data_IF_417361055281
#
_entry.id   IF_417361055281
#
_cell.length_a   1.000
_cell.length_b   1.000
_cell.length_c   1.000
_cell.angle_alpha   90.00
_cell.angle_beta   90.00
_cell.angle_gamma   90.00
#
_symmetry.space_group_name_H-M   'P 1'
#
loop_
_entity.id
_entity.type
_entity.pdbx_description
1 polymer ?
#
# COMPACT_ATOMS: atom_id res chain seq x y z
N UNK A 1 23.06 30.90 18.37
CA UNK A 1 23.70 29.65 18.42
C UNK A 1 22.79 29.08 18.06
N UNK A 2 22.98 27.81 16.80
CA UNK A 2 22.07 27.20 16.30
C UNK A 2 21.51 26.23 16.78
N UNK A 3 20.02 25.75 16.69
CA UNK A 3 19.24 25.08 17.11
C UNK A 3 19.79 23.53 17.12
N UNK A 4 20.00 22.92 17.95
CA UNK A 4 20.29 21.36 17.85
C UNK A 4 19.65 20.33 17.15
N UNK A 5 18.20 21.15 16.68
CA UNK A 5 17.16 19.60 16.75
C UNK A 5 17.07 20.37 14.98
N UNK A 6 16.87 19.78 13.41
CA UNK A 6 16.28 20.29 12.32
C UNK A 6 15.24 20.16 13.16
N UNK A 7 14.42 21.30 11.91
CA UNK A 7 12.89 20.82 12.08
C UNK A 7 12.46 20.34 10.60
N UNK A 8 11.33 19.40 10.16
CA UNK A 8 11.21 18.90 9.25
C UNK A 8 11.01 19.82 7.85
N UNK A 9 10.95 21.17 7.84
CA UNK A 9 11.19 22.03 6.78
C UNK A 9 12.27 22.13 6.33
N UNK A 10 13.66 22.22 7.42
CA UNK A 10 15.06 22.20 7.10
C UNK A 10 15.35 20.85 6.45
N UNK A 11 14.81 19.48 7.11
CA UNK A 11 15.41 18.40 6.54
C UNK A 11 14.71 18.27 5.21
N UNK A 12 13.42 18.74 4.73
CA UNK A 12 12.91 18.93 3.64
C UNK A 12 13.61 19.35 2.06
N UNK A 13 13.83 21.04 3.05
CA UNK A 13 14.35 21.95 1.75
C UNK A 13 16.20 20.86 1.45
N UNK A 14 16.83 20.59 2.24
CA UNK A 14 17.73 19.71 1.83
C UNK A 14 17.84 18.15 1.64
N UNK A 15 17.07 17.63 1.70
CA UNK A 15 16.45 16.50 1.16
C UNK A 15 16.19 17.08 -1.11
N UNK A 16 15.30 18.32 -0.80
CA UNK A 16 14.98 18.41 -1.89
C UNK A 16 16.37 19.00 -3.00
N UNK A 17 16.92 19.92 -2.53
CA UNK A 17 18.21 20.41 -2.78
C UNK A 17 19.06 19.30 -3.50
N UNK A 18 19.24 18.25 -2.44
CA UNK A 18 20.20 16.72 -2.52
C UNK A 18 20.02 16.04 -4.24
N UNK A 19 18.43 15.94 -4.04
CA UNK A 19 17.49 15.26 -4.86
C UNK A 19 17.91 16.10 -6.10
N UNK A 20 17.80 17.16 -6.45
CA UNK A 20 17.65 17.90 -7.83
C UNK A 20 19.49 17.98 -7.98
N UNK A 21 20.44 18.09 -6.98
CA UNK A 21 21.87 17.80 -7.32
C UNK A 21 21.92 16.56 -7.65
N UNK A 22 21.18 15.21 -7.15
CA UNK A 22 21.74 13.85 -7.95
C UNK A 22 20.98 13.66 -9.22
N UNK A 23 19.99 14.18 -9.18
CA UNK A 23 18.96 14.35 -11.06
C UNK A 23 20.03 15.17 -11.70
N UNK A 24 20.81 16.50 -11.75
CA UNK A 24 21.86 16.86 -12.35
C UNK A 24 23.08 15.55 -12.42
N UNK A 25 23.35 15.19 -11.57
CA UNK A 25 24.63 14.62 -11.61
C UNK A 25 24.63 13.22 -12.56
N UNK A 26 23.13 12.37 -12.52
CA UNK A 26 23.22 11.87 -13.13
C UNK A 26 22.68 11.81 -14.61
N UNK A 27 22.33 12.95 -14.88
CA UNK A 27 21.96 13.43 -16.38
C UNK A 27 23.02 14.61 -16.52
N UNK A 28 24.43 13.89 -16.04
CA UNK A 28 25.73 14.46 -16.57
C UNK A 28 25.87 15.92 -16.66
N UNK A 29 25.16 16.71 -15.97
CA UNK A 29 25.46 17.98 -15.67
C UNK A 29 26.25 18.11 -14.59
N UNK A 30 27.49 19.63 -14.55
CA UNK A 30 28.12 19.92 -13.58
C UNK A 30 27.45 20.55 -12.98
N UNK A 31 27.69 20.15 -11.31
CA UNK A 31 26.72 20.28 -10.24
C UNK A 31 28.13 21.42 -9.28
N UNK A 32 27.62 22.57 -8.93
CA UNK A 32 28.47 23.63 -8.10
C UNK A 32 28.04 23.45 -6.60
N UNK A 33 27.88 22.19 -6.21
CA UNK A 33 27.73 21.71 -4.31
C UNK A 33 27.94 23.23 -3.32
N UNK A 34 28.72 23.18 -3.28
CA UNK A 34 29.21 25.18 -2.79
C UNK A 34 28.31 26.49 -2.97
N UNK A 35 28.05 26.34 -4.10
CA UNK A 35 27.09 27.30 -4.87
C UNK A 35 25.70 26.48 -3.82
N UNK A 36 25.30 25.39 -4.08
CA UNK A 36 23.87 24.94 -3.40
C UNK A 36 23.89 25.09 -2.17
N UNK A 37 25.07 24.96 -1.11
CA UNK A 37 24.94 24.68 0.13
C UNK A 37 25.21 26.56 0.05
N UNK A 38 25.41 27.60 0.15
CA UNK A 38 25.19 29.12 0.42
C UNK A 38 23.40 28.85 -0.36
N UNK A 39 23.14 28.61 -1.04
CA UNK A 39 21.91 29.40 -1.38
C UNK A 39 21.28 28.78 -0.38
N UNK A 40 21.23 27.48 0.18
CA UNK A 40 20.71 26.65 1.43
C UNK A 40 20.40 27.74 2.58
N UNK A 41 22.09 28.21 2.56
CA UNK A 41 22.21 28.77 4.29
C UNK A 41 21.67 30.03 4.07
N UNK A 42 21.53 31.14 2.49
CA UNK A 42 21.22 31.73 2.84
C UNK A 42 19.33 32.27 2.74
N UNK A 43 18.92 31.00 2.50
CA UNK A 43 17.71 31.10 2.30
C UNK A 43 17.12 30.08 3.47
N UNK A 44 16.46 29.00 3.29
CA UNK A 44 15.83 28.02 4.24
C UNK A 44 16.59 27.63 5.22
N UNK A 45 17.58 27.53 5.40
CA UNK A 45 18.72 26.84 6.58
C UNK A 45 19.65 28.04 6.58
N UNK A 46 18.95 29.35 6.90
CA UNK A 46 19.86 30.50 7.71
C UNK A 46 20.31 30.42 9.00
N UNK A 47 19.80 29.83 9.49
CA UNK A 47 19.85 29.01 11.06
C UNK A 47 21.01 27.98 11.42
N UNK A 48 21.32 27.31 10.21
CA UNK A 48 22.69 26.22 10.15
C UNK A 48 23.90 26.68 9.48
N UNK A 49 25.45 25.98 10.08
CA UNK A 49 26.35 25.94 9.61
C UNK A 49 26.32 25.43 8.01
N UNK A 50 27.50 26.06 7.08
CA UNK A 50 27.80 24.93 6.33
C UNK A 50 28.34 23.54 6.42
N UNK A 51 29.03 23.33 7.53
CA UNK A 51 29.12 22.30 7.66
C UNK A 51 28.07 21.46 8.42
N UNK A 52 27.24 21.79 9.09
CA UNK A 52 25.60 21.62 9.64
C UNK A 52 25.24 20.82 8.19
N UNK A 53 25.27 21.69 6.84
CA UNK A 53 24.09 21.31 5.92
C UNK A 53 25.14 20.17 5.50
N UNK A 54 26.65 19.95 4.72
CA UNK A 54 27.56 18.84 5.03
C UNK A 54 27.64 17.91 5.39
N UNK A 55 26.92 17.91 6.42
CA UNK A 55 26.53 16.59 7.64
C UNK A 55 25.16 16.25 7.26
N UNK A 56 24.39 16.54 6.84
CA UNK A 56 22.84 16.44 6.55
C UNK A 56 23.07 15.81 5.25
N UNK A 57 23.84 16.25 4.09
CA UNK A 57 23.62 15.55 2.98
C UNK A 57 24.02 14.60 3.17
N UNK A 58 25.54 14.10 3.99
CA UNK A 58 26.29 13.04 4.70
C UNK A 58 24.95 11.68 4.78
N UNK A 59 24.36 12.00 5.91
CA UNK A 59 22.76 11.71 6.30
C UNK A 59 21.81 11.00 5.18
N UNK A 60 21.54 12.05 4.06
CA UNK A 60 20.70 11.61 2.81
C UNK A 60 21.63 10.36 1.96
N UNK A 61 22.76 10.42 1.85
CA UNK A 61 23.56 9.88 0.98
C UNK A 61 23.72 8.74 1.97
N UNK A 62 23.21 8.25 3.03
CA UNK A 62 23.50 6.74 3.29
C UNK A 62 21.95 6.55 4.00
N UNK A 63 21.10 7.63 4.21
CA UNK A 63 19.44 6.60 3.91
C UNK A 63 19.11 6.26 2.12
N UNK A 64 19.70 6.73 1.00
CA UNK A 64 20.09 6.29 0.11
C UNK A 64 20.36 5.53 -0.12
N UNK A 65 21.58 4.73 0.41
CA UNK A 65 22.53 3.47 0.14
C UNK A 65 21.76 2.53 1.41
N UNK A 66 21.15 2.80 2.21
CA UNK A 66 20.62 1.68 2.84
C UNK A 66 19.12 1.26 1.95
N UNK A 67 18.75 2.42 1.09
CA UNK A 67 17.67 2.15 0.27
C UNK A 67 18.37 1.77 -1.09
N UNK A 68 19.35 1.11 -1.13
CA UNK A 68 20.30 0.27 -2.47
C UNK A 68 20.41 1.18 -3.74
N UNK A 69 20.53 2.44 -3.39
CA UNK A 69 20.38 3.43 -4.44
C UNK A 69 21.64 4.52 -4.25
N UNK A 70 21.86 5.42 -5.62
CA UNK A 70 23.08 6.00 -6.08
C UNK A 70 23.42 7.32 -5.36
N UNK A 71 23.57 7.38 -4.43
CA UNK A 71 24.04 9.21 -4.43
C UNK A 71 24.93 9.72 -4.49
N UNK A 72 24.94 11.00 -4.04
CA UNK A 72 25.95 11.94 -4.78
C UNK A 72 27.68 11.41 -4.66
N UNK A 73 28.31 11.66 -5.52
CA UNK A 73 29.96 11.25 -5.28
C UNK A 73 30.53 12.53 -4.37
N UNK A 74 31.23 12.38 -3.36
CA UNK A 74 31.72 13.54 -2.65
C UNK A 74 30.89 13.92 -1.34
N UNK A 75 29.56 13.44 -1.40
CA UNK A 75 28.81 13.16 -0.15
C UNK A 75 28.61 11.78 0.70
N UNK A 76 29.69 11.46 1.28
CA UNK A 76 30.04 10.36 1.75
C UNK A 76 29.46 9.50 2.58
N UNK A 77 28.29 8.37 2.71
CA UNK A 77 27.95 7.99 4.01
C UNK A 77 27.67 8.20 4.96
N UNK A 78 26.91 8.98 5.98
CA UNK A 78 27.62 9.31 7.33
C UNK A 78 27.41 7.59 7.97
N UNK A 79 27.88 7.18 8.99
CA UNK A 79 27.75 5.68 9.43
C UNK A 79 26.38 5.96 10.46
N UNK A 80 25.99 6.60 11.04
CA UNK A 80 24.92 6.88 12.16
C UNK A 80 24.29 7.89 11.58
N UNK A 81 22.66 7.32 11.47
CA UNK A 81 21.64 8.44 11.37
C UNK A 81 20.73 8.21 12.41
N UNK A 82 20.36 9.01 13.13
CA UNK A 82 19.22 8.82 13.89
C UNK A 82 17.56 8.20 13.22
N UNK A 83 17.24 7.61 13.99
CA UNK A 83 16.13 6.57 13.38
C UNK A 83 14.74 7.85 12.81
N UNK A 84 14.40 8.44 13.76
CA UNK A 84 13.70 9.89 13.69
C UNK A 84 14.04 10.24 11.88
N UNK A 85 15.35 10.57 11.95
CA UNK A 85 15.67 11.34 10.76
C UNK A 85 15.87 10.62 9.64
N UNK A 86 16.16 9.45 10.20
CA UNK A 86 16.09 8.42 8.52
C UNK A 86 14.75 8.19 8.20
N UNK A 87 14.00 8.30 8.84
CA UNK A 87 12.19 8.04 8.32
C UNK A 87 11.99 9.03 7.61
N UNK A 88 12.01 10.28 8.53
CA UNK A 88 11.51 11.13 7.41
C UNK A 88 12.48 11.60 5.98
N UNK A 89 13.82 11.25 6.08
CA UNK A 89 14.48 11.41 4.89
C UNK A 89 14.26 10.36 3.80
N UNK A 90 13.93 8.94 4.26
CA UNK A 90 13.06 8.10 3.54
C UNK A 90 11.98 8.49 2.74
N UNK A 91 10.76 8.85 4.04
CA UNK A 91 10.03 9.58 3.71
C UNK A 91 10.00 10.32 2.31
N UNK A 92 11.03 11.37 2.54
CA UNK A 92 10.74 12.89 1.45
C UNK A 92 11.77 11.61 0.30
N UNK A 93 12.63 11.04 0.70
CA UNK A 93 13.43 10.45 -1.20
C UNK A 93 11.99 9.80 -1.80
N UNK A 94 11.28 8.47 -1.39
CA UNK A 94 10.58 8.23 -1.85
C UNK A 94 9.45 9.00 -2.70
N UNK A 95 8.93 10.41 -2.32
CA UNK A 95 7.74 11.39 -2.87
C UNK A 95 8.70 11.95 -3.94
N UNK A 96 10.21 11.72 -4.15
CA UNK A 96 10.84 12.05 -5.76
C UNK A 96 10.66 10.88 -6.63
N UNK A 97 10.34 9.37 -6.41
CA UNK A 97 10.16 8.81 -7.24
C UNK A 97 9.19 9.13 -7.89
N UNK A 98 8.40 9.89 -7.83
CA UNK A 98 7.26 9.62 -8.32
C UNK A 98 7.64 10.63 -9.81
N UNK A 99 7.51 10.40 -11.38
CA UNK A 99 7.97 10.90 -11.93
C UNK A 99 7.68 12.16 -12.07
N UNK A 100 8.53 13.53 -11.60
CA UNK A 100 8.16 15.00 -11.94
C UNK A 100 8.34 15.61 -13.15
N UNK A 101 8.34 14.74 -14.18
CA UNK A 101 8.16 15.43 -15.90
C UNK A 101 7.21 15.17 -16.46
N UNK A 102 6.40 16.12 -16.62
CA UNK A 102 5.53 16.07 -17.86
C UNK A 102 6.03 15.29 -19.22
N UNK A 103 6.08 14.73 -19.36
CA UNK A 103 5.93 14.39 -20.75
C UNK A 103 5.64 15.37 -21.86
N UNK A 104 6.73 15.83 -22.68
CA UNK A 104 5.75 16.57 -23.24
C UNK A 104 4.83 16.17 -24.45
N UNK A 105 3.86 17.05 -24.19
CA UNK A 105 2.03 17.12 -25.26
C UNK A 105 2.66 16.75 -26.22
N UNK A 106 2.88 16.48 -26.82
CA UNK A 106 3.48 16.22 -28.54
C UNK A 106 3.25 15.22 -29.03
N UNK A 107 3.36 13.82 -28.29
CA UNK A 107 3.27 12.60 -28.72
C UNK A 107 2.18 11.63 -27.90
N UNK A 108 1.37 12.32 -26.89
CA UNK A 108 -0.04 11.96 -26.71
C UNK A 108 -1.24 11.38 -27.67
N UNK A 109 -1.10 11.82 -29.26
CA UNK A 109 -1.80 11.27 -30.25
C UNK A 109 -0.82 9.95 -30.72
N UNK A 110 -0.57 9.48 -30.06
CA UNK A 110 0.25 8.18 -30.88
C UNK A 110 0.81 7.06 -29.79
N UNK A 111 0.93 7.32 -28.62
CA UNK A 111 1.15 6.45 -27.19
C UNK A 111 -0.28 5.78 -27.04
N UNK A 112 -0.17 4.77 -27.47
CA UNK A 112 -1.40 3.49 -27.13
C UNK A 112 -2.72 4.11 -27.08
N UNK A 113 -3.67 3.80 -27.58
CA UNK A 113 -4.80 2.55 -27.60
C UNK A 113 -4.70 1.00 -27.20
N UNK A 114 -4.22 0.91 -26.08
CA UNK A 114 -4.28 -0.72 -25.81
C UNK A 114 -5.66 -0.84 -24.66
N UNK A 115 -6.08 -1.68 -24.63
CA UNK A 115 -7.25 -2.22 -24.35
C UNK A 115 -7.33 -2.24 -22.61
N UNK A 116 -5.61 -1.69 -22.10
CA UNK A 116 -5.97 -2.20 -20.70
C UNK A 116 -5.56 -1.15 -19.84
N UNK A 117 -5.78 0.33 -20.22
CA UNK A 117 -5.60 1.80 -19.73
C UNK A 117 -6.83 2.01 -18.76
N UNK A 118 -6.61 1.67 -17.21
CA UNK A 118 -8.11 2.19 -16.71
C UNK A 118 -8.42 3.87 -16.78
N UNK A 119 -10.10 4.16 -16.91
CA UNK A 119 -10.75 5.22 -16.99
C UNK A 119 -11.81 5.50 -16.80
N UNK A 120 -12.36 6.46 -16.58
CA UNK A 120 -13.67 6.65 -15.76
C UNK A 120 -14.84 6.20 -16.30
N UNK A 121 -14.66 5.83 -18.11
CA UNK A 121 -15.79 5.44 -18.69
C UNK A 121 -15.57 3.61 -19.05
N UNK A 122 -14.63 3.00 -18.08
CA UNK A 122 -14.14 1.50 -18.47
C UNK A 122 -14.32 0.96 -16.92
N UNK A 123 -14.03 1.98 -16.10
CA UNK A 123 -14.99 2.13 -14.59
C UNK A 123 -16.32 1.57 -14.76
N UNK A 124 -17.33 2.76 -15.44
CA UNK A 124 -18.43 2.99 -15.93
C UNK A 124 -19.39 4.05 -15.07
N UNK A 125 -17.88 4.90 -14.74
CA UNK A 125 -18.66 6.47 -13.81
C UNK A 125 -19.31 7.29 -14.85
N UNK A 126 -20.55 7.36 -13.73
CA UNK A 126 -21.69 8.28 -15.45
C UNK A 126 -21.55 9.79 -14.13
N UNK A 127 -21.61 11.11 -15.04
CA UNK A 127 -21.62 12.34 -14.68
C UNK A 127 -22.93 12.89 -13.32
N UNK A 128 -23.84 11.55 -13.11
CA UNK A 128 -24.39 11.39 -12.09
C UNK A 128 -23.95 10.65 -10.47
N UNK A 129 -23.11 9.71 -10.90
CA UNK A 129 -22.29 9.17 -10.29
C UNK A 129 -21.52 10.31 -9.36
N UNK A 130 -20.91 11.40 -9.54
CA UNK A 130 -19.77 12.23 -9.00
C UNK A 130 -20.56 12.84 -8.22
N UNK A 131 -20.16 13.34 -7.10
CA UNK A 131 -20.26 14.03 -5.87
C UNK A 131 -20.34 15.27 -6.20
N UNK A 132 -19.06 15.62 -6.44
CA UNK A 132 -18.44 16.75 -6.58
C UNK A 132 -16.96 16.79 -7.21
N UNK A 133 -16.51 18.05 -5.99
CA UNK A 133 -14.90 18.19 -5.79
C UNK A 133 -14.14 18.30 -4.53
N UNK A 134 -13.32 18.01 -4.32
CA UNK A 134 -12.97 18.34 -2.86
C UNK A 134 -11.28 18.66 -3.55
N UNK A 135 -10.96 20.30 -2.53
CA UNK A 135 -9.54 20.55 -2.77
C UNK A 135 -8.67 19.49 -1.73
N UNK A 136 -7.56 19.06 -2.44
CA UNK A 136 -6.42 18.53 -1.68
C UNK A 136 -5.05 19.10 -2.04
N UNK A 137 -4.26 19.40 -0.87
CA UNK A 137 -3.03 19.72 -1.23
C UNK A 137 -2.08 19.37 -1.87
N UNK A 138 -1.87 17.63 -2.10
CA UNK A 138 -1.53 16.79 -2.64
C UNK A 138 -1.63 15.86 -3.32
N UNK A 139 -1.43 14.24 -3.58
CA UNK A 139 -2.14 13.45 -4.26
C UNK A 139 -2.69 13.14 -2.81
N UNK A 140 -3.68 12.12 -2.87
CA UNK A 140 -3.80 11.03 -1.89
C UNK A 140 -3.79 9.63 -2.33
N UNK A 141 -3.21 9.67 -1.04
CA UNK A 141 -2.13 8.09 -0.86
C UNK A 141 -2.94 7.75 0.15
N UNK A 142 -3.95 7.66 0.62
CA UNK A 142 -4.51 6.60 1.92
C UNK A 142 -6.04 6.80 1.52
N UNK A 143 -6.94 5.98 1.68
CA UNK A 143 -7.85 5.31 1.86
C UNK A 143 -8.66 6.21 2.56
N UNK A 144 -8.90 7.25 2.26
CA UNK A 144 -9.77 8.10 3.15
C UNK A 144 -9.81 9.70 2.49
N UNK A 145 -10.98 10.77 2.56
CA UNK A 145 -11.10 11.77 2.88
C UNK A 145 -11.56 12.30 4.10
N UNK A 146 -10.06 13.45 4.43
CA UNK A 146 -10.46 14.41 5.90
C UNK A 146 -10.83 15.25 5.70
N UNK A 147 -11.42 15.88 6.68
CA UNK A 147 -11.90 16.75 6.52
C UNK A 147 -12.17 18.05 8.10
N UNK A 148 -12.05 19.13 8.28
CA UNK A 148 -12.47 19.68 9.38
C UNK A 148 -13.72 19.43 10.46
N UNK A 149 -13.25 19.29 11.69
CA UNK A 149 -14.47 19.62 12.55
C UNK A 149 -15.10 20.81 12.69
N UNK A 150 -16.40 20.61 12.64
CA UNK A 150 -17.09 22.21 12.63
C UNK A 150 -17.76 21.75 14.15
N UNK A 151 -17.81 23.19 14.97
CA UNK A 151 -18.07 23.51 16.21
C UNK A 151 -17.08 22.67 17.53
N UNK A 152 -17.87 21.74 18.71
CA UNK A 152 -17.03 21.57 18.89
C UNK A 152 -16.95 19.75 18.97
N UNK A 153 -15.58 19.01 19.38
CA UNK A 153 -16.02 17.48 19.69
C UNK A 153 -17.27 17.02 20.64
N UNK A 154 -17.81 18.07 21.49
CA UNK A 154 -18.52 17.45 22.59
C UNK A 154 -20.18 17.53 21.76
N UNK A 155 -20.21 17.82 20.93
CA UNK A 155 -21.31 17.74 19.78
C UNK A 155 -21.35 17.04 18.42
N UNK A 156 -21.23 15.52 18.49
CA UNK A 156 -20.93 14.92 17.74
C UNK A 156 -21.57 15.07 16.50
N UNK A 157 -23.00 15.58 16.19
CA UNK A 157 -24.09 15.84 14.90
C UNK A 157 -23.44 17.53 14.36
N UNK A 158 -22.62 17.98 14.91
CA UNK A 158 -22.15 19.17 13.94
C UNK A 158 -21.08 18.69 14.40
N UNK A 159 -20.12 18.45 15.01
CA UNK A 159 -18.38 18.36 14.21
C UNK A 159 -18.27 17.08 13.35
N UNK A 160 -19.23 16.38 13.27
CA UNK A 160 -18.97 15.73 12.13
C UNK A 160 -20.48 15.81 10.49
N UNK A 161 -20.69 16.73 11.18
CA UNK A 161 -21.14 16.95 9.60
C UNK A 161 -21.07 17.00 8.36
N UNK A 162 -19.98 17.78 8.04
CA UNK A 162 -19.62 17.57 6.59
C UNK A 162 -18.92 16.27 6.31
N UNK A 163 -18.39 15.58 7.27
CA UNK A 163 -18.32 13.81 6.99
C UNK A 163 -19.60 13.22 6.64
N UNK A 164 -20.53 13.44 7.56
CA UNK A 164 -22.08 12.66 7.95
C UNK A 164 -22.32 13.09 6.82
N UNK A 165 -22.49 14.52 5.66
CA UNK A 165 -22.77 15.06 4.49
C UNK A 165 -22.38 14.08 3.39
N UNK A 166 -20.71 13.61 3.53
CA UNK A 166 -20.04 13.28 2.93
C UNK A 166 -20.65 11.48 2.16
N UNK A 167 -20.65 11.05 3.48
CA UNK A 167 -21.31 9.60 3.66
C UNK A 167 -22.80 9.34 3.14
N UNK A 168 -23.66 10.20 3.36
CA UNK A 168 -24.96 10.30 3.05
C UNK A 168 -25.02 10.74 1.38
N UNK A 169 -24.04 10.92 0.60
CA UNK A 169 -24.16 11.61 -0.65
C UNK A 169 -23.65 10.26 -1.20
N UNK A 170 -22.69 9.47 -0.46
CA UNK A 170 -21.48 8.38 -1.07
C UNK A 170 -22.62 7.48 -1.56
N UNK A 171 -24.16 7.56 -1.06
CA UNK A 171 -25.37 6.14 -1.41
C UNK A 171 -25.22 5.89 -3.02
N UNK A 172 -25.68 7.46 -3.57
CA UNK A 172 -26.33 8.04 -4.50
C UNK A 172 -25.00 8.28 -5.74
N UNK A 173 -23.89 9.13 -5.44
CA UNK A 173 -23.28 9.41 -5.73
C UNK A 173 -21.71 9.22 -5.22
N UNK A 174 -21.53 8.06 -5.71
CA UNK A 174 -20.01 7.43 -4.87
C UNK A 174 -18.79 8.23 -5.01
N UNK A 175 -18.69 8.62 -6.51
CA UNK A 175 -17.49 9.89 -6.69
C UNK A 175 -17.37 11.17 -6.41
N UNK A 176 -16.00 10.84 -6.01
CA UNK A 176 -15.29 12.73 -6.07
C UNK A 176 -14.60 12.92 -6.88
N UNK A 177 -13.86 14.08 -7.33
CA UNK A 177 -12.72 14.31 -8.07
C UNK A 177 -12.01 15.33 -6.87
N UNK A 178 -10.47 14.84 -6.57
CA UNK A 178 -9.80 15.51 -5.85
C UNK A 178 -8.50 16.46 -6.87
N UNK A 179 -9.21 17.61 -6.47
CA UNK A 179 -8.54 18.56 -7.26
C UNK A 179 -7.45 19.71 -6.30
N UNK A 180 -6.11 20.05 -6.98
CA UNK A 180 -4.96 20.34 -6.13
C UNK A 180 -5.54 21.93 -5.83
N UNK A 181 -5.93 21.96 -4.81
CA UNK A 181 -6.41 23.88 -4.76
C UNK A 181 -6.12 24.20 -3.47
N UNK A 182 -5.77 25.56 -3.31
CA UNK A 182 -5.78 26.23 -2.04
C UNK A 182 -4.42 26.51 -2.03
N UNK A 183 -4.29 27.77 -0.91
CA UNK A 183 -2.94 28.44 -0.76
C UNK A 183 -1.61 27.72 -0.58
N UNK A 184 -1.60 26.57 -0.22
CA UNK A 184 -0.89 25.74 0.29
C UNK A 184 -0.82 24.25 -0.52
N UNK A 185 -1.49 24.72 -1.78
CA UNK A 185 -1.62 23.48 -2.74
C UNK A 185 0.30 22.85 -3.52
N UNK A 186 0.28 21.82 -3.20
CA UNK A 186 2.21 21.56 -3.81
C UNK A 186 1.55 22.36 -5.23
N UNK A 187 2.92 22.63 -6.05
CA UNK A 187 2.81 23.34 -7.54
C UNK A 187 2.64 22.16 -8.40
N UNK A 188 2.88 21.04 -8.33
CA UNK A 188 2.86 19.83 -9.48
C UNK A 188 1.45 19.87 -8.92
N UNK A 189 0.32 19.77 -8.15
CA UNK A 189 -1.34 19.61 -8.40
C UNK A 189 -1.77 20.62 -8.50
N UNK A 190 -1.51 21.83 -8.08
CA UNK A 190 -2.18 22.96 -8.06
C UNK A 190 -2.74 23.38 -9.38
N UNK A 191 -4.51 23.39 -9.32
CA UNK A 191 -5.03 23.65 -10.14
C UNK A 191 -5.30 22.72 -11.49
N UNK A 192 -4.98 21.34 -11.25
CA UNK A 192 -5.17 20.09 -11.60
C UNK A 192 -6.52 19.36 -10.77
N UNK A 193 -7.01 18.52 -11.66
CA UNK A 193 -7.19 17.22 -11.29
C UNK A 193 -6.16 16.02 -10.25
N UNK A 194 -6.35 15.30 -9.76
CA UNK A 194 -5.43 15.11 -9.07
C UNK A 194 -5.48 12.93 -8.99
N UNK A 195 -6.52 12.99 -7.99
CA UNK A 195 -7.88 11.75 -7.98
C UNK A 195 -8.76 11.77 -8.29
N UNK A 196 -9.60 10.48 -8.61
CA UNK A 196 -11.06 9.71 -8.79
C UNK A 196 -11.22 8.93 -7.96
N UNK A 197 -12.03 9.49 -6.61
CA UNK A 197 -12.17 8.62 -5.44
C UNK A 197 -13.51 7.95 -5.37
N UNK A 198 -13.65 6.71 -4.93
CA UNK A 198 -14.86 6.12 -4.46
C UNK A 198 -14.63 6.19 -2.82
N UNK A 199 -15.69 6.66 -2.59
CA UNK A 199 -15.81 7.07 -1.30
C UNK A 199 -17.16 5.65 -1.02
N UNK A 200 -16.98 5.62 0.81
CA UNK A 200 -18.30 4.87 1.54
C UNK A 200 -19.06 5.36 2.24
N UNK A 201 -19.64 5.18 2.87
CA UNK A 201 -20.71 5.67 4.01
C UNK A 201 -19.80 5.53 5.37
N UNK A 202 -19.26 5.11 5.66
CA UNK A 202 -18.24 5.05 6.97
C UNK A 202 -17.65 6.16 7.22
N UNK A 203 -17.61 7.01 8.45
CA UNK A 203 -17.44 8.14 9.16
C UNK A 203 -17.00 8.21 10.33
N UNK A 204 -15.64 9.15 10.42
CA UNK A 204 -15.92 9.24 11.78
C UNK A 204 -14.38 9.82 12.37
N UNK A 205 -13.87 10.17 13.20
CA UNK A 205 -12.40 10.57 14.22
C UNK A 205 -11.01 9.91 12.55
N UNK A 206 -10.68 10.63 13.01
CA UNK A 206 -9.31 10.10 11.62
C UNK A 206 -8.72 8.87 12.43
N UNK A 207 -7.92 8.92 13.41
CA UNK A 207 -7.80 7.89 14.37
C UNK A 207 -8.51 6.83 14.30
N UNK A 208 -9.81 6.44 14.48
CA UNK A 208 -10.80 5.59 14.02
C UNK A 208 -10.75 5.00 12.81
N UNK A 209 -10.53 6.04 11.44
CA UNK A 209 -10.78 5.13 10.17
C UNK A 209 -9.35 5.03 9.63
N UNK A 210 -7.83 5.93 10.24
CA UNK A 210 -6.63 5.09 9.38
C UNK A 210 -5.87 5.17 10.36
N UNK A 211 -6.52 5.04 11.71
CA UNK A 211 -5.22 4.79 12.89
C UNK A 211 -4.76 5.79 13.41
N UNK A 212 -3.96 5.24 14.75
CA UNK A 212 -3.63 6.12 15.72
C UNK A 212 -2.00 7.02 15.24
N UNK A 213 -1.43 6.14 14.13
CA UNK A 213 -0.09 6.58 13.44
C UNK A 213 -0.44 8.20 12.54
N UNK A 214 -1.43 7.80 11.96
CA UNK A 214 -1.68 8.68 10.56
C UNK A 214 -2.68 9.66 11.42
N UNK A 215 -3.13 9.83 12.02
CA UNK A 215 -4.20 10.68 13.10
C UNK A 215 -2.96 11.65 13.61
N UNK A 216 -2.24 11.33 14.20
CA UNK A 216 -1.10 12.04 14.50
C UNK A 216 -0.40 13.30 13.56
N UNK A 217 -0.14 12.92 12.09
CA UNK A 217 0.20 13.45 10.94
C UNK A 217 -1.06 14.57 10.55
N UNK A 218 -2.56 14.20 10.61
CA UNK A 218 -3.45 14.57 10.14
C UNK A 218 -4.32 15.48 11.37
N UNK A 219 -3.39 15.86 12.51
CA UNK A 219 -4.21 16.69 13.33
C UNK A 219 -5.45 17.63 12.61
N UNK A 220 -5.00 18.55 12.16
CA UNK A 220 -5.76 19.55 11.50
C UNK A 220 -7.38 19.48 10.75
N UNK A 221 -6.85 17.72 10.43
CA UNK A 221 -8.67 16.97 9.44
C UNK A 221 -8.62 15.83 10.38
N UNK A 222 -9.42 16.05 12.33
CA UNK A 222 -9.80 15.16 13.09
C UNK A 222 -10.86 14.56 12.39
N UNK A 223 -11.51 14.55 10.79
CA UNK A 223 -12.45 13.80 11.16
C UNK A 223 -12.17 13.46 9.47
N UNK A 224 -13.02 11.75 9.32
CA UNK A 224 -12.25 11.21 8.00
C UNK A 224 -13.64 10.32 7.51
N UNK A 225 -13.72 10.64 6.34
CA UNK A 225 -14.96 9.52 6.03
C UNK A 225 -13.42 8.58 4.91
N UNK A 226 -14.18 7.14 5.08
CA UNK A 226 -13.49 6.19 4.34
C UNK A 226 -13.45 5.88 2.88
N UNK A 227 -12.64 5.60 2.31
CA UNK A 227 -12.41 5.52 0.93
C UNK A 227 -12.18 4.00 0.61
N UNK A 228 -12.94 3.68 -0.67
CA UNK A 228 -12.51 2.16 -1.04
C UNK A 228 -11.70 1.90 -2.01
N UNK A 229 -11.67 2.91 -3.00
CA UNK A 229 -11.07 2.79 -4.35
C UNK A 229 -10.73 4.61 -4.57
N UNK A 230 -9.07 4.71 -4.41
CA UNK A 230 -8.62 5.58 -4.97
C UNK A 230 -8.07 5.22 -6.51
N UNK A 231 -7.69 6.12 -7.42
CA UNK A 231 -7.43 6.41 -8.72
C UNK A 231 -7.05 7.89 -8.92
N UNK A 232 -5.73 7.62 -9.33
CA UNK A 232 -4.53 9.09 -9.93
C UNK A 232 -5.19 9.54 -11.63
N UNK A 233 -5.25 10.25 -11.86
CA UNK A 233 -4.87 10.87 -12.83
C UNK A 233 -3.98 11.00 -13.67
N UNK A 234 -3.62 10.04 -14.34
CA UNK A 234 -2.09 10.44 -15.14
C UNK A 234 -1.46 11.74 -15.77
N UNK A 235 -0.48 12.30 -15.07
CA UNK A 235 0.15 14.04 -15.61
C UNK A 235 -0.60 14.81 -14.82
N UNK A 236 -1.88 14.46 -14.16
CA UNK A 236 -2.38 15.28 -13.30
C UNK A 236 -3.19 16.79 -14.17
N UNK A 237 -3.80 16.66 -14.71
CA UNK A 237 -4.26 17.71 -15.53
C UNK A 237 -5.04 18.68 -15.49
N UNK A 238 -4.14 19.84 -16.22
CA UNK A 238 -4.57 20.79 -15.22
C UNK A 238 -5.94 21.83 -16.03
N UNK A 239 -6.53 21.86 -15.26
CA UNK A 239 -8.26 22.50 -15.24
C UNK A 239 -8.25 23.55 -16.73
N UNK A 240 -7.52 24.76 -17.01
CA UNK A 240 -6.77 25.53 -17.30
C UNK A 240 -6.47 25.47 -19.15
N UNK A 241 -5.17 24.86 -18.26
CA UNK A 241 -4.34 24.64 -19.56
C UNK A 241 -4.90 23.21 -20.64
N UNK A 242 -5.53 22.03 -19.65
CA UNK A 242 -5.10 20.68 -20.44
C UNK A 242 -6.48 20.35 -20.45
N UNK A 243 -7.70 20.83 -19.99
CA UNK A 243 -9.11 20.77 -19.87
C UNK A 243 -9.70 21.89 -20.49
N UNK A 244 -9.27 22.68 -20.77
CA UNK A 244 -10.18 23.88 -21.50
C UNK A 244 -10.96 24.63 -20.30
N UNK A 245 -10.91 25.00 -19.20
CA UNK A 245 -12.00 25.50 -18.40
C UNK A 245 -11.23 27.15 -18.10
N UNK A 246 -12.34 28.20 -18.33
CA UNK A 246 -11.88 29.74 -18.49
C UNK A 246 -11.10 30.29 -17.00
N UNK A 247 -11.35 29.62 -16.25
CA UNK A 247 -10.82 29.82 -15.04
C UNK A 247 -10.99 28.74 -13.78
N UNK A 248 -10.09 29.04 -12.13
CA UNK A 248 -10.23 28.13 -11.79
C UNK A 248 -11.54 28.87 -10.21
N UNK A 249 -12.39 29.49 -10.63
CA UNK A 249 -13.92 29.97 -10.58
C UNK A 249 -14.17 28.81 -9.64
N UNK A 250 -14.30 27.70 -10.34
CA UNK A 250 -15.50 26.37 -9.61
C UNK A 250 -14.63 26.31 -8.51
N UNK A 251 -13.81 26.46 -7.81
CA UNK A 251 -13.02 26.47 -6.49
C UNK A 251 -13.08 27.72 -5.57
N UNK A 252 -14.00 28.47 -5.54
CA UNK A 252 -14.35 29.68 -4.90
C UNK A 252 -14.98 29.53 -3.55
N UNK A 253 -14.50 29.84 -2.73
CA UNK A 253 -15.27 29.74 -1.83
C UNK A 253 -15.15 28.17 -1.35
N UNK A 254 -14.63 27.48 -1.72
CA UNK A 254 -14.17 25.93 -1.15
C UNK A 254 -13.21 26.29 0.08
N UNK A 255 -14.01 25.33 1.33
CA UNK A 255 -12.95 24.78 2.76
C UNK A 255 -13.23 23.71 2.83
N UNK A 256 -12.83 22.89 3.87
CA UNK A 256 -12.82 21.72 4.11
C UNK A 256 -14.30 21.04 3.91
N UNK A 257 -14.06 20.23 2.77
CA UNK A 257 -15.53 19.51 2.29
C UNK A 257 -16.12 19.24 0.88
N UNK A 258 -16.80 18.60 0.54
CA UNK A 258 -17.07 18.16 -1.08
C UNK A 258 -17.92 18.84 -1.62
N UNK A 259 -17.98 20.24 -2.53
CA UNK A 259 -19.00 20.99 -3.24
C UNK A 259 -19.58 20.46 -4.63
N UNK A 260 -20.30 20.68 -4.67
CA UNK A 260 -20.81 19.87 -6.06
C UNK A 260 -20.70 21.47 -7.69
N UNK A 261 -19.88 21.84 -8.52
CA UNK A 261 -19.72 23.01 -9.40
C UNK A 261 -21.17 22.91 -10.39
N UNK A 262 -21.37 24.20 -10.88
CA UNK A 262 -22.62 23.78 -11.55
C UNK A 262 -21.77 22.95 -12.88
N UNK A 263 -19.99 23.56 -13.45
CA UNK A 263 -19.36 22.62 -14.44
C UNK A 263 -19.07 20.88 -13.98
N UNK A 264 -19.48 20.51 -13.08
CA UNK A 264 -19.58 18.70 -12.56
C UNK A 264 -19.58 18.31 -13.63
N UNK A 265 -20.58 18.53 -14.85
CA UNK A 265 -20.90 17.74 -15.98
C UNK A 265 -19.70 17.87 -17.08
N UNK A 266 -19.65 18.95 -17.40
CA UNK A 266 -18.32 19.16 -18.09
C UNK A 266 -17.13 19.01 -17.73
N UNK A 267 -16.57 19.20 -16.87
CA UNK A 267 -15.46 18.30 -15.93
C UNK A 267 -15.39 16.95 -16.41
N UNK A 268 -16.45 16.08 -15.88
CA UNK A 268 -16.77 14.74 -16.34
C UNK A 268 -16.55 14.31 -17.64
N UNK A 269 -17.24 15.24 -18.58
CA UNK A 269 -17.08 15.24 -19.95
C UNK A 269 -15.71 15.36 -20.36
N UNK A 270 -14.66 15.98 -19.49
CA UNK A 270 -13.28 16.20 -20.22
C UNK A 270 -12.52 15.47 -19.04
N UNK A 271 -12.74 14.38 -18.45
CA UNK A 271 -12.18 13.93 -17.71
C UNK A 271 -12.37 12.21 -17.85
N UNK A 272 -13.40 12.21 -18.43
CA UNK A 272 -14.12 10.88 -18.49
C UNK A 272 -13.14 9.68 -19.44
N UNK A 273 -12.39 10.14 -20.61
CA UNK A 273 -11.30 9.38 -20.71
C UNK A 273 -10.09 9.05 -20.56
N UNK A 274 -9.49 10.06 -19.51
CA UNK A 274 -8.44 10.95 -19.27
C UNK A 274 -7.37 9.53 -18.71
N UNK A 275 -6.62 8.75 -18.55
CA UNK A 275 -6.03 7.45 -17.79
C UNK A 275 -5.70 7.64 -16.81
N UNK A 276 -6.01 6.50 -15.97
CA UNK A 276 -6.02 6.13 -14.18
C UNK A 276 -4.97 5.29 -13.87
N UNK A 277 -4.67 5.09 -13.14
CA UNK A 277 -3.79 4.41 -12.26
C UNK A 277 -4.22 4.24 -10.85
N UNK A 278 -4.82 2.80 -10.64
CA UNK A 278 -5.01 2.62 -9.24
C UNK A 278 -4.25 2.55 -8.46
N UNK A 279 -4.84 3.72 -6.92
CA UNK A 279 -3.89 3.33 -5.84
C UNK A 279 -4.03 2.19 -5.07
N UNK A 280 -2.88 1.29 -5.14
CA UNK A 280 -3.02 -0.13 -4.51
C UNK A 280 -3.24 -0.03 -2.65
N UNK A 281 -3.80 0.10 -2.14
CA UNK A 281 -3.75 0.32 -0.63
C UNK A 281 -4.71 -0.61 -0.25
N UNK A 282 -4.32 -1.46 1.31
CA UNK A 282 -5.46 -1.89 1.69
C UNK A 282 -6.39 -1.36 2.63
N UNK A 283 -7.45 -2.08 2.63
CA UNK A 283 -8.47 -1.04 3.81
C UNK A 283 -8.02 -0.80 4.81
N UNK A 284 -8.43 0.25 5.34
CA UNK A 284 -7.95 0.76 7.15
C UNK A 284 -8.46 0.19 8.00
N UNK A 285 -7.91 -0.72 8.75
CA UNK A 285 -8.62 -0.56 10.28
C UNK A 285 -9.69 -1.87 9.88
N UNK A 286 -9.71 -2.80 9.12
CA UNK A 286 -10.72 -4.01 8.37
C UNK A 286 -12.21 -2.97 8.72
N UNK A 287 -12.31 -1.98 8.23
CA UNK A 287 -13.62 -1.44 8.77
C UNK A 287 -14.14 -2.13 7.83
N UNK A 288 -16.09 -2.25 8.17
CA UNK A 288 -17.13 -3.07 7.49
C UNK A 288 -17.87 -1.57 6.88
N UNK A 289 -17.55 -1.51 5.70
CA UNK A 289 -19.07 -0.78 5.10
C UNK A 289 -20.40 -1.12 4.50
N UNK A 290 -21.17 -1.20 5.04
CA UNK A 290 -22.74 -1.16 4.88
C UNK A 290 -23.24 -0.52 3.82
N UNK A 291 -22.67 0.21 3.19
CA UNK A 291 -23.22 1.18 2.06
C UNK A 291 -24.84 1.87 2.84
N UNK A 292 -24.73 2.01 4.29
CA UNK A 292 -25.71 3.24 4.92
C UNK A 292 -24.77 4.40 5.37
N UNK A 293 -25.71 5.30 5.55
CA UNK A 293 -24.31 6.13 6.02
C UNK A 293 -23.95 5.74 7.92
N UNK A 294 -23.24 5.52 8.52
CA UNK A 294 -22.81 5.35 10.03
C UNK A 294 -21.31 6.06 10.25
N UNK A 295 -21.84 6.85 11.62
CA UNK A 295 -20.89 7.39 12.60
C UNK A 295 -19.83 6.44 13.30
N UNK A 296 -19.05 5.82 13.13
CA UNK A 296 -17.43 5.06 13.44
C UNK A 296 -17.03 6.29 14.62
N UNK A 297 -17.72 6.21 16.12
CA UNK A 297 -17.12 6.98 17.19
C UNK A 297 -15.48 6.36 17.97
N UNK A 298 -15.65 5.29 17.37
CA UNK A 298 -14.85 4.10 18.21
C UNK A 298 -14.76 2.69 17.67
N UNK A 299 -13.97 1.76 17.79
CA UNK A 299 -13.98 0.50 17.66
C UNK A 299 -15.45 -0.55 17.84
N UNK A 300 -16.12 0.14 18.24
CA UNK A 300 -17.39 -0.61 18.59
C UNK A 300 -18.40 -1.42 17.67
N UNK A 301 -18.27 -1.51 16.56
CA UNK A 301 -18.61 -2.50 16.08
C UNK A 301 -17.82 -3.51 15.96
N UNK A 302 -17.16 -4.12 16.29
CA UNK A 302 -16.46 -5.38 16.87
C UNK A 302 -17.85 -6.37 16.86
N UNK A 303 -17.53 -7.64 15.99
CA UNK A 303 -18.59 -8.64 16.06
C UNK A 303 -18.25 -8.63 17.49
N UNK A 304 -19.19 -9.21 18.52
CA UNK A 304 -19.08 -9.84 20.01
C UNK A 304 -18.04 -10.86 19.98
N UNK A 305 -18.01 -10.46 21.36
CA UNK A 305 -16.09 -10.95 21.78
C UNK A 305 -15.82 -12.67 21.43
N UNK A 306 -17.13 -13.49 21.18
CA UNK A 306 -16.74 -14.84 20.68
C UNK A 306 -16.86 -15.05 19.47
N UNK A 307 -16.64 -13.86 18.38
CA UNK A 307 -17.04 -13.93 16.71
C UNK A 307 -15.74 -12.96 16.50
N UNK A 308 -14.98 -12.24 17.40
CA UNK A 308 -13.30 -11.37 16.97
C UNK A 308 -12.49 -11.58 17.93
N UNK A 309 -11.23 -11.14 17.70
CA UNK A 309 -10.35 -11.36 18.21
C UNK A 309 -9.41 -9.99 17.67
N UNK A 310 -8.18 -9.99 18.31
CA UNK A 310 -7.20 -8.84 17.66
C UNK A 310 -6.39 -10.02 17.24
N UNK A 311 -5.83 -9.55 15.81
CA UNK A 311 -4.83 -10.75 15.40
C UNK A 311 -3.75 -9.57 14.77
N UNK A 312 -2.76 -9.96 14.03
CA UNK A 312 -1.51 -9.40 13.07
C UNK A 312 -0.67 -8.92 14.22
N UNK A 313 -0.49 -9.18 15.45
CA UNK A 313 0.80 -8.72 16.79
C UNK A 313 2.07 -9.35 15.78
N UNK A 314 3.00 -8.94 15.66
CA UNK A 314 4.60 -9.04 15.36
C UNK A 314 4.72 -10.12 16.49
N UNK A 315 4.62 -11.16 16.55
CA UNK A 315 4.99 -12.15 17.43
C UNK A 315 6.43 -12.47 17.13
N UNK A 316 7.37 -12.29 17.99
CA UNK A 316 8.98 -13.24 17.66
C UNK A 316 8.99 -14.40 18.16
N UNK A 317 9.13 -15.88 17.08
CA UNK A 317 9.01 -17.07 17.76
C UNK A 317 10.26 -17.35 17.30
N UNK A 318 11.30 -18.00 18.62
CA UNK A 318 12.41 -19.26 18.20
C UNK A 318 12.12 -20.14 17.85
N UNK A 319 12.91 -20.58 16.58
CA UNK A 319 12.38 -21.56 15.79
C UNK A 319 13.61 -22.67 15.70
N UNK A 320 13.31 -24.00 16.28
CA UNK A 320 14.26 -24.90 16.14
C UNK A 320 13.78 -25.55 15.05
N UNK A 321 14.86 -26.08 13.99
CA UNK A 321 14.76 -26.27 12.89
C UNK A 321 15.71 -27.42 12.69
N UNK A 322 14.55 -28.68 12.39
CA UNK A 322 15.59 -29.92 11.55
C UNK A 322 16.30 -29.50 10.57
N UNK A 323 17.74 -29.96 10.37
CA UNK A 323 18.07 -29.45 9.12
C UNK A 323 17.62 -30.18 8.08
N UNK A 324 17.67 -30.48 6.45
CA UNK A 324 17.32 -30.90 5.68
C UNK A 324 18.05 -30.78 4.66
N UNK A 325 18.58 -31.43 3.66
CA UNK A 325 19.18 -31.06 2.26
C UNK A 325 17.93 -31.06 0.92
N UNK A 326 18.31 -30.06 0.50
CA UNK A 326 17.07 -29.77 -0.48
C UNK A 326 17.20 -30.74 -1.71
N UNK A 327 17.90 -30.76 -1.88
CA UNK A 327 19.13 -31.88 -2.85
C UNK A 327 18.18 -33.23 -2.73
N UNK A 328 18.22 -33.90 -1.90
CA UNK A 328 17.10 -35.35 -1.80
C UNK A 328 15.57 -34.96 -1.95
N UNK A 329 15.24 -33.44 -1.70
CA UNK A 329 13.74 -33.77 -2.00
C UNK A 329 13.66 -33.27 -3.50
N UNK A 330 14.71 -32.25 -4.60
CA UNK A 330 14.58 -32.45 -6.02
C UNK A 330 14.86 -33.91 -6.56
N UNK A 331 15.34 -34.48 -6.09
CA UNK A 331 16.09 -35.88 -6.19
C UNK A 331 14.36 -36.48 -6.39
N UNK A 332 14.20 -37.04 -5.06
CA UNK A 332 12.83 -37.88 -5.17
C UNK A 332 12.00 -37.18 -6.17
N UNK A 333 11.71 -36.23 -6.14
CA UNK A 333 10.62 -35.33 -7.24
C UNK A 333 11.37 -36.29 -8.86
N UNK A 334 12.67 -35.74 -8.92
CA UNK A 334 12.79 -36.23 -10.17
C UNK A 334 12.88 -37.98 -10.87
N UNK A 335 13.07 -38.66 -9.34
CA UNK A 335 12.91 -40.14 -9.78
C UNK A 335 11.22 -40.47 -9.69
N UNK A 336 10.24 -39.54 -8.96
CA UNK A 336 8.96 -39.24 -9.64
C UNK A 336 8.49 -39.13 -11.10
N UNK A 337 9.04 -38.23 -11.24
CA UNK A 337 8.83 -37.78 -12.92
C UNK A 337 9.61 -38.73 -13.86
N UNK A 338 10.85 -39.28 -13.65
CA UNK A 338 10.97 -40.41 -14.36
C UNK A 338 10.42 -41.58 -14.49
N UNK A 339 9.96 -42.19 -13.32
CA UNK A 339 8.70 -43.31 -12.77
C UNK A 339 7.42 -43.29 -13.89
N UNK A 340 6.88 -41.58 -13.99
CA UNK A 340 5.64 -41.53 -14.27
C UNK A 340 5.44 -41.00 -15.71
N UNK A 341 6.19 -40.45 -15.86
CA UNK A 341 6.25 -39.30 -17.30
C UNK A 341 5.83 -38.17 -16.83
N UNK A 342 5.40 -37.97 -15.75
CA UNK A 342 4.77 -36.76 -15.15
C UNK A 342 4.87 -36.85 -13.46
N UNK A 343 5.10 -35.81 -12.57
CA UNK A 343 4.49 -35.60 -11.43
C UNK A 343 3.63 -36.11 -10.94
N UNK A 344 3.21 -37.37 -10.15
CA UNK A 344 2.45 -37.91 -9.72
C UNK A 344 2.08 -38.63 -7.78
N UNK A 345 1.29 -37.68 -7.52
CA UNK A 345 0.92 -38.33 -6.06
C UNK A 345 0.81 -39.81 -6.11
N UNK A 346 1.84 -40.25 -5.17
CA UNK A 346 1.60 -42.26 -5.03
C UNK A 346 0.43 -42.36 -4.41
N UNK A 347 -0.20 -41.98 -3.38
CA UNK A 347 -1.24 -41.80 -2.64
C UNK A 347 -2.80 -41.67 -3.42
N UNK A 348 -3.24 -40.67 -4.25
CA UNK A 348 -4.38 -40.76 -5.29
C UNK A 348 -4.12 -40.45 -6.42
N UNK A 349 -2.73 -40.75 -7.01
CA UNK A 349 -2.76 -40.44 -8.48
C UNK A 349 -2.67 -39.26 -9.44
N UNK A 350 -2.91 -38.48 -8.62
CA UNK A 350 -2.96 -36.85 -9.56
C UNK A 350 -2.07 -36.60 -9.43
N UNK A 351 -1.96 -36.21 -11.39
CA UNK A 351 -0.73 -36.05 -11.80
C UNK A 351 -1.08 -34.67 -12.37
N UNK A 352 0.39 -33.92 -12.45
CA UNK A 352 0.72 -32.17 -12.90
C UNK A 352 1.96 -32.08 -13.43
N UNK A 353 2.31 -30.91 -14.39
CA UNK A 353 3.80 -31.31 -14.64
C UNK A 353 4.52 -29.71 -13.63
N UNK A 354 3.62 -29.29 -13.05
CA UNK A 354 4.12 -28.30 -12.40
C UNK A 354 4.38 -29.19 -10.70
N UNK A 355 6.00 -29.06 -10.64
CA UNK A 355 6.53 -29.65 -9.42
C UNK A 355 6.13 -29.03 -8.42
N UNK A 356 5.72 -27.67 -8.50
CA UNK A 356 5.08 -27.22 -6.82
C UNK A 356 4.34 -27.39 -6.22
N UNK A 357 3.07 -28.34 -6.64
CA UNK A 357 2.24 -28.80 -6.50
C UNK A 357 2.11 -30.48 -5.60
N UNK A 358 3.67 -30.24 -5.64
CA UNK A 358 3.77 -31.89 -5.09
C UNK A 358 4.93 -31.46 -3.69
N UNK A 359 4.51 -32.15 -2.82
CA UNK A 359 6.04 -32.38 -1.02
C UNK A 359 6.48 -33.69 -1.22
N UNK A 360 8.04 -33.60 -1.32
CA UNK A 360 8.74 -34.66 -0.94
C UNK A 360 8.09 -35.45 0.99
N UNK A 361 7.66 -35.92 0.95
CA UNK A 361 7.13 -36.33 2.35
C UNK A 361 8.26 -37.45 2.79
N UNK A 362 8.31 -37.63 4.08
CA UNK A 362 9.45 -38.61 5.06
C UNK A 362 8.23 -39.08 5.75
N UNK A 363 8.33 -40.72 5.44
CA UNK A 363 7.47 -41.37 6.03
C UNK A 363 8.05 -41.67 7.18
N UNK A 364 8.71 -41.27 7.73
CA UNK A 364 9.96 -41.47 9.20
C UNK A 364 9.80 -39.67 9.67
N UNK A 365 9.29 -38.95 10.70
CA UNK A 365 9.14 -37.68 10.51
C UNK A 365 10.69 -37.37 11.42
N UNK A 366 11.35 -36.11 10.54
CA UNK A 366 13.03 -36.16 10.98
C UNK A 366 13.31 -36.06 12.35
N UNK A 367 12.04 -35.75 13.68
CA UNK A 367 11.95 -35.47 14.78
C UNK A 367 12.07 -36.54 15.76
N UNK A 368 11.95 -37.64 14.86
CA UNK A 368 12.37 -39.00 15.32
C UNK A 368 14.45 -38.86 15.85
N UNK A 369 15.13 -38.11 15.24
CA UNK A 369 16.24 -37.96 15.18
C UNK A 369 17.22 -38.13 14.04
N UNK A 370 18.56 -38.26 14.20
CA UNK A 370 19.49 -37.77 12.96
C UNK A 370 19.54 -39.80 12.17
N UNK A 371 19.54 -39.49 11.14
CA UNK A 371 19.46 -40.64 10.29
C UNK A 371 20.14 -40.70 8.65
N UNK A 372 20.23 -41.32 8.10
CA UNK A 372 20.56 -41.49 6.58
C UNK A 372 19.46 -41.80 5.64
N UNK A 373 19.19 -40.67 5.23
CA UNK A 373 17.83 -40.53 3.76
C UNK A 373 18.23 -40.42 2.46
N UNK A 374 17.92 -41.17 2.03
CA UNK A 374 17.89 -41.63 0.47
C UNK A 374 17.34 -41.06 -0.13
N UNK A 375 17.16 -40.41 -1.27
CA UNK A 375 15.65 -39.75 -2.21
C UNK A 375 14.51 -40.90 -2.35
N UNK A 376 15.26 -41.96 -2.68
CA UNK A 376 13.98 -43.15 -2.62
C UNK A 376 13.30 -43.86 -1.29
N UNK A 377 13.50 -42.95 0.01
CA UNK A 377 12.90 -43.29 0.97
C UNK A 377 11.33 -42.32 1.09
N UNK A 378 11.72 -41.22 0.02
CA UNK A 378 10.74 -40.17 0.11
C UNK A 378 9.78 -40.30 -0.61
N UNK A 379 8.32 -39.86 -0.13
CA UNK A 379 6.88 -40.58 -0.97
C UNK A 379 6.57 -38.80 -1.61
N UNK A 380 6.30 -38.88 -2.31
CA UNK A 380 5.82 -37.90 -3.23
C UNK A 380 4.38 -37.85 -3.28
N UNK A 381 3.59 -36.57 -3.00
CA UNK A 381 2.34 -36.89 -2.23
C UNK A 381 1.60 -35.46 -2.57
N UNK A 382 0.47 -34.95 -3.18
CA UNK A 382 -0.09 -33.82 -3.77
C UNK A 382 -0.55 -33.26 -2.12
N UNK A 383 -1.17 -31.88 -1.80
CA UNK A 383 -1.33 -30.89 -0.75
C UNK A 383 -2.22 -31.66 -0.23
N UNK A 384 -3.10 -32.35 -0.77
CA UNK A 384 -4.47 -33.28 0.10
C UNK A 384 -3.89 -34.06 0.41
N UNK A 385 -3.20 -34.87 0.17
CA UNK A 385 -2.41 -36.42 0.76
C UNK A 385 -1.67 -36.38 1.92
N UNK A 386 -0.71 -35.15 1.33
CA UNK A 386 0.27 -34.88 1.98
C UNK A 386 -0.38 -34.06 3.58
N UNK A 387 -1.42 -33.12 3.57
CA UNK A 387 -1.95 -32.95 4.60
C UNK A 387 -2.74 -33.45 5.45
N UNK A 388 -3.39 -34.95 4.59
CA UNK A 388 -3.94 -35.88 5.01
C UNK A 388 -2.92 -37.22 6.14
N UNK A 389 -1.77 -37.29 5.55
CA UNK A 389 -0.90 -37.47 6.45
C UNK A 389 -0.41 -37.33 6.98
N UNK A 390 -0.43 -36.07 7.89
CA UNK A 390 -0.02 -35.51 9.39
C UNK A 390 -1.09 -35.08 10.05
N UNK A 391 -2.52 -35.55 9.53
CA UNK A 391 -3.71 -35.09 10.08
C UNK A 391 -4.11 -36.43 11.40
N UNK A 392 -3.00 -37.42 11.72
CA UNK A 392 -2.97 -38.26 12.58
C UNK A 392 -2.91 -37.44 14.46
N UNK A 393 -3.76 -38.28 15.29
CA UNK A 393 -3.77 -37.44 16.67
C UNK A 393 -2.29 -37.98 17.21
N UNK A 394 -1.12 -38.89 16.42
CA UNK A 394 -0.15 -39.25 17.07
C UNK A 394 0.97 -38.34 15.76
N UNK A 395 1.20 -36.98 15.83
CA UNK A 395 2.26 -36.43 15.00
C UNK A 395 3.05 -37.47 14.35
N UNK A 396 3.67 -38.38 14.68
CA UNK A 396 5.05 -39.01 14.86
C UNK A 396 5.22 -40.05 13.87
N UNK A 397 3.48 -40.38 13.72
CA UNK A 397 3.58 -42.21 13.05
C UNK A 397 2.31 -40.76 12.18
N UNK A 398 2.90 -40.49 10.30
CA UNK A 398 2.14 -40.04 9.53
C UNK A 398 1.12 -41.54 9.06
N UNK A 399 0.24 -40.80 8.33
CA UNK A 399 -0.47 -41.99 7.14
C UNK A 399 0.75 -42.66 5.82
N UNK A 400 0.74 -43.56 6.11
CA UNK A 400 0.93 -44.31 4.95
C UNK A 400 0.57 -44.26 3.68
N UNK A 401 1.70 -44.27 2.50
CA UNK A 401 0.57 -44.10 1.07
C UNK A 401 -0.46 -45.55 1.36
N UNK A 402 -0.19 -46.21 2.21
CA UNK A 402 -1.38 -47.44 1.58
C UNK A 402 -3.15 -47.34 2.16
N UNK A 403 -2.61 -46.95 3.18
CA UNK A 403 -3.23 -45.78 4.39
C UNK A 403 -4.15 -45.03 3.40
N UNK A 404 -3.51 -44.01 2.88
CA UNK A 404 -3.83 -42.94 2.03
C UNK A 404 -4.74 -43.55 1.44
N UNK A 405 -4.18 -44.49 0.40
CA UNK A 405 -4.64 -45.38 -0.55
C UNK A 405 -6.05 -45.59 -0.63
N UNK A 406 -6.31 -46.50 0.56
CA UNK A 406 -7.84 -46.89 1.18
C UNK A 406 -8.31 -45.86 1.32
N UNK A 407 -7.95 -44.41 2.19
CA UNK A 407 -8.89 -43.55 2.25
C UNK A 407 -8.93 -42.42 1.07
N UNK A 408 -8.48 -42.48 -0.02
CA UNK A 408 -8.88 -42.04 -1.09
C UNK A 408 -10.05 -42.80 -2.07
N UNK A 409 -9.59 -44.39 -1.82
CA UNK A 409 -10.81 -45.38 -2.66
C UNK A 409 -11.85 -45.63 -1.62
N UNK A 410 -12.11 -44.90 -0.40
CA UNK A 410 -12.84 -44.64 0.41
C UNK A 410 -14.09 -43.80 0.18
N UNK A 411 -13.77 -42.92 -0.54
CA UNK A 411 -13.86 -41.69 -1.00
C UNK A 411 -13.87 -40.47 -0.05
N UNK A 412 -12.43 -40.37 0.15
CA UNK A 412 -12.19 -39.39 1.16
C UNK A 412 -13.16 -38.97 2.18
N UNK A 413 -13.62 -40.25 3.37
CA UNK A 413 -14.26 -39.81 4.40
C UNK A 413 -13.40 -38.73 5.34
N UNK A 414 -14.18 -38.19 5.78
CA UNK A 414 -14.03 -36.94 7.38
C UNK A 414 -13.63 -38.65 8.38
N UNK A 415 -12.10 -37.97 8.45
CA UNK A 415 -12.08 -39.31 10.20
C UNK A 415 -12.15 -38.32 11.17
N UNK A 416 -13.49 -38.50 11.66
CA UNK A 416 -13.88 -38.06 12.66
C UNK A 416 -13.18 -39.55 13.91
N UNK A 417 -11.88 -38.62 14.21
CA UNK A 417 -10.80 -39.32 15.10
C UNK A 417 -11.74 -39.32 16.64
N UNK A 418 -12.53 -38.55 17.07
CA UNK A 418 -13.28 -38.53 17.95
C UNK A 418 -14.15 -39.27 18.17
N UNK A 419 -14.40 -40.98 18.01
CA UNK A 419 -15.02 -41.84 18.66
C UNK A 419 -14.62 -41.93 20.19
N UNK A 420 -15.25 -41.38 20.98
CA UNK A 420 -15.56 -41.32 22.66
C UNK A 420 -15.93 -42.49 22.84
N UNK A 421 -14.71 -43.71 23.44
CA UNK A 421 -14.84 -44.87 23.80
C UNK A 421 -16.28 -44.80 24.70
N UNK A 422 -17.65 -45.84 24.24
CA UNK A 422 -18.55 -46.08 25.24
C UNK A 422 -17.74 -46.55 26.22
N UNK A 423 -17.91 -45.80 27.49
CA UNK A 423 -17.90 -46.48 28.67
C UNK A 423 -18.68 -45.27 29.82
#
# INVERSE_FOLDING_TARGET
MASEVWSEDEITAAVGAYMEMLAAEQAARAVNKSAVRRELVAGPLAGRSEGSVDFRMANISAVLDRMGRKWIDGYKPAQNVGPTNEALISRLIRSYDVPTTPAPLRDLAGVVAGDDVETMDRLGVKAGDLMGITAVWSEITELAICCGGRGSPTNPTQFFSVAASIADRAVKRPYVIAVGAGANAQSNVHGSAVNLIRVGTVYGPTKVILGEALAGELKQWPVAVLAHEVYRFRGFPHLVRDLGFADLGMFSGMMDGTIRPAAIDDLWQALRGWPLDRVDLPLPNNLYDAGEPQLLYTYHNRPPRNMSAEEGEQLWKLQLVAERDPALREEAKRLNHAKYGTYRCEACEFSNDDKSLFDAHHPTPLAMGVRTTVASHLEILCPICHRKAHRRPRKILPFSVPELRAWVEAGRPFSNVHKVSDR
#
